data_IF_831449684662
#
_entry.id   IF_831449684662
#
_cell.length_a   1.000
_cell.length_b   1.000
_cell.length_c   1.000
_cell.angle_alpha   90.00
_cell.angle_beta   90.00
_cell.angle_gamma   90.00
#
_symmetry.space_group_name_H-M   'P 1'
#
loop_
_entity.id
_entity.type
_entity.pdbx_description
1 polymer ?
#
# COMPACT_ATOMS: atom_id res chain seq x y z
N UNK A 1 14.58 17.61 5.76
CA UNK A 1 14.18 16.43 5.15
C UNK A 1 12.75 16.40 5.16
N UNK A 2 12.25 16.23 3.56
CA UNK A 2 10.62 15.67 3.91
C UNK A 2 10.70 14.94 4.47
N UNK A 3 8.97 14.81 5.40
CA UNK A 3 8.24 14.16 5.95
C UNK A 3 7.92 12.59 5.67
N UNK A 4 8.28 11.33 6.51
CA UNK A 4 8.37 9.97 5.69
C UNK A 4 6.67 9.89 5.65
N UNK A 5 6.28 9.45 4.37
CA UNK A 5 4.73 9.36 3.67
C UNK A 5 4.46 7.82 3.86
N UNK A 6 3.35 7.09 4.80
CA UNK A 6 2.69 6.20 5.41
C UNK A 6 1.80 6.43 4.63
N UNK A 7 1.37 5.28 3.46
CA UNK A 7 0.19 5.35 2.31
C UNK A 7 -0.21 4.09 2.86
N UNK A 8 -1.76 3.72 3.54
CA UNK A 8 -1.94 2.93 4.09
C UNK A 8 -2.87 1.93 2.44
N UNK A 9 -2.41 0.72 2.14
CA UNK A 9 -2.93 -0.11 0.80
C UNK A 9 -3.61 -1.01 1.19
N UNK A 10 -4.63 -1.27 1.31
CA UNK A 10 -5.34 -2.56 1.08
C UNK A 10 -5.08 -3.13 2.61
N UNK A 11 -4.36 -3.02 3.38
CA UNK A 11 -3.99 -3.75 4.58
C UNK A 11 -4.00 -2.73 6.00
N UNK A 12 -5.22 -3.52 6.60
CA UNK A 12 -5.36 -3.06 8.26
C UNK A 12 -4.13 -2.68 8.91
N UNK A 13 -3.13 -3.15 8.92
CA UNK A 13 -1.69 -3.15 9.40
C UNK A 13 -1.62 -1.82 9.82
N UNK A 14 -1.03 -1.18 8.49
CA UNK A 14 -0.68 0.35 8.60
C UNK A 14 -1.46 1.35 9.18
N UNK A 15 -3.21 0.74 9.56
CA UNK A 15 -4.31 1.93 9.79
C UNK A 15 -4.14 1.71 11.60
N UNK A 16 -3.93 -0.19 11.95
CA UNK A 16 -3.79 -0.22 13.33
C UNK A 16 -2.73 0.62 14.09
N UNK A 17 -1.19 0.28 13.19
CA UNK A 17 0.05 0.51 13.96
C UNK A 17 0.02 2.15 13.91
N UNK A 18 -1.15 3.27 13.03
CA UNK A 18 -1.40 4.17 12.93
C UNK A 18 -2.53 4.53 14.21
N UNK A 19 -3.35 3.91 14.72
CA UNK A 19 -4.15 4.03 15.76
C UNK A 19 -3.98 3.77 17.36
N UNK A 20 -2.39 2.80 17.14
CA UNK A 20 -2.32 2.31 18.03
C UNK A 20 -0.82 2.98 18.66
N UNK A 21 -0.59 3.64 17.77
CA UNK A 21 0.68 4.83 17.39
C UNK A 21 2.09 4.14 17.57
N UNK A 22 1.76 3.28 17.13
CA UNK A 22 3.23 2.60 17.04
C UNK A 22 4.25 3.47 16.33
N UNK A 23 3.61 3.91 14.91
CA UNK A 23 4.53 4.72 14.34
C UNK A 23 5.59 5.93 15.33
N UNK A 24 5.00 6.78 15.93
CA UNK A 24 5.36 7.97 17.18
C UNK A 24 5.91 7.19 18.15
N UNK A 25 5.69 6.22 18.81
CA UNK A 25 6.54 5.15 19.66
C UNK A 25 8.11 5.04 19.11
N UNK A 26 8.25 4.37 17.47
CA UNK A 26 9.49 4.31 17.42
C UNK A 26 10.40 5.60 16.92
N UNK A 27 9.50 6.60 17.45
CA UNK A 27 10.28 7.75 16.75
C UNK A 27 10.29 8.60 15.27
N UNK A 28 9.30 7.97 14.71
CA UNK A 28 9.35 8.09 13.43
C UNK A 28 8.79 9.90 12.93
N UNK A 29 8.90 10.22 12.20
CA UNK A 29 8.97 11.84 11.92
C UNK A 29 8.11 11.66 10.33
N UNK A 30 6.28 11.22 10.29
CA UNK A 30 5.91 10.78 9.25
C UNK A 30 4.36 12.13 9.50
N UNK A 31 3.57 11.53 7.78
CA UNK A 31 2.95 11.88 7.56
C UNK A 31 2.21 10.55 7.04
N UNK A 32 0.78 10.55 7.84
CA UNK A 32 -0.29 9.35 7.63
C UNK A 32 -1.19 10.16 6.43
N UNK A 33 -1.17 9.05 5.00
CA UNK A 33 -1.78 10.11 3.83
C UNK A 33 -2.80 8.70 3.30
N UNK A 34 -4.10 9.06 3.70
CA UNK A 34 -5.23 8.17 3.33
C UNK A 34 -5.18 8.38 2.19
N UNK A 35 -5.08 7.38 1.01
CA UNK A 35 -5.20 7.29 -0.13
C UNK A 35 -6.66 7.77 -1.33
N UNK A 36 -7.32 7.13 -0.35
CA UNK A 36 -9.05 6.95 -0.46
C UNK A 36 -9.32 8.34 -0.11
N UNK A 37 -8.73 9.61 0.36
CA UNK A 37 -9.64 10.80 0.54
C UNK A 37 -10.99 10.22 1.74
N UNK A 38 -11.75 11.62 1.53
CA UNK A 38 -13.13 11.77 2.50
C UNK A 38 -14.13 11.36 1.84
N UNK A 39 -14.61 10.57 2.57
CA UNK A 39 -15.97 9.64 2.47
C UNK A 39 -15.64 8.04 3.04
N UNK A 40 -17.09 7.58 1.59
CA UNK A 40 -16.65 6.19 2.34
C UNK A 40 -15.72 4.82 1.31
N UNK A 41 -15.18 4.37 2.17
CA UNK A 41 -13.77 3.77 2.00
C UNK A 41 -13.93 2.60 1.04
N UNK A 42 -15.35 1.63 1.38
CA UNK A 42 -15.65 0.12 1.04
C UNK A 42 -16.09 1.00 -0.68
N UNK A 43 -16.74 2.10 -1.30
CA UNK A 43 -16.99 2.52 -2.53
C UNK A 43 -15.54 2.59 -3.24
N UNK A 44 -14.78 2.88 -2.81
CA UNK A 44 -13.25 3.64 -3.46
C UNK A 44 -12.75 2.34 -4.01
N UNK A 45 -13.06 1.17 -3.97
CA UNK A 45 -12.43 0.00 -4.19
C UNK A 45 -12.69 -0.15 -5.94
N UNK A 46 -14.17 0.57 -6.80
CA UNK A 46 -14.20 0.41 -7.71
C UNK A 46 -13.02 1.19 -8.43
N UNK A 47 -12.21 0.62 -9.16
CA UNK A 47 -11.23 0.69 -9.81
C UNK A 47 -12.17 0.76 -11.72
N UNK A 48 -12.64 2.02 -11.89
CA UNK A 48 -13.47 2.29 -13.28
C UNK A 48 -12.05 1.79 -14.11
N UNK A 49 -11.17 2.38 -14.33
CA UNK A 49 -10.10 1.59 -15.47
C UNK A 49 -9.33 0.20 -14.92
N UNK A 50 -9.99 -0.80 -15.69
CA UNK A 50 -9.36 -2.18 -16.02
C UNK A 50 -7.51 -2.11 -16.30
N UNK A 51 -6.94 -1.21 -15.70
CA UNK A 51 -5.78 -1.29 -14.83
C UNK A 51 -5.30 -2.14 -14.08
N UNK A 52 -4.35 -3.13 -13.91
CA UNK A 52 -3.82 -3.89 -13.12
C UNK A 52 -2.78 -3.10 -12.10
N UNK A 53 -2.42 -3.78 -11.11
CA UNK A 53 -1.34 -3.27 -10.31
C UNK A 53 -0.27 -3.37 -10.81
N UNK A 54 0.16 -3.50 -11.32
CA UNK A 54 1.29 -3.37 -12.17
C UNK A 54 2.14 -1.98 -13.08
N UNK A 55 0.80 -2.04 -14.09
CA UNK A 55 0.55 -0.50 -14.24
C UNK A 55 0.39 0.88 -13.42
N UNK A 56 -0.04 0.30 -12.57
CA UNK A 56 0.00 1.13 -11.65
C UNK A 56 1.03 1.76 -10.79
N UNK A 57 1.87 0.42 -10.59
CA UNK A 57 3.38 0.93 -9.92
C UNK A 57 4.30 1.36 -11.32
N UNK A 58 4.24 1.23 -12.21
CA UNK A 58 5.07 1.39 -13.71
C UNK A 58 4.68 3.33 -13.45
N UNK A 59 3.80 3.92 -13.18
CA UNK A 59 3.54 5.19 -13.13
C UNK A 59 4.04 5.92 -11.82
N UNK A 60 4.79 5.05 -10.98
CA UNK A 60 5.23 5.87 -9.51
C UNK A 60 4.02 5.60 -8.54
N UNK A 61 4.66 5.61 -7.49
CA UNK A 61 3.73 5.70 -6.08
C UNK A 61 4.36 7.16 -5.72
N UNK A 62 3.37 8.01 -4.83
CA UNK A 62 3.94 8.78 -3.54
C UNK A 62 4.17 8.69 -2.60
N UNK A 63 4.76 7.22 -2.15
CA UNK A 63 4.72 6.50 -0.74
C UNK A 63 5.95 5.89 -0.59
N UNK A 64 6.65 6.53 0.58
CA UNK A 64 7.83 5.03 1.03
C UNK A 64 7.62 4.20 1.79
N UNK A 65 5.95 3.94 2.37
CA UNK A 65 5.51 2.43 2.32
C UNK A 65 4.87 2.54 1.51
N UNK A 66 5.39 1.12 0.37
CA UNK A 66 3.98 -0.32 -0.21
C UNK A 66 4.97 -0.44 -1.11
N UNK A 67 5.95 -1.46 -0.66
CA UNK A 67 6.12 -2.61 -1.59
C UNK A 67 6.43 -4.01 -1.06
N UNK A 68 6.92 -4.45 0.37
CA UNK A 68 6.70 -5.47 0.92
C UNK A 68 5.32 -6.75 0.35
N UNK A 69 4.66 -5.97 0.16
CA UNK A 69 3.60 -7.26 -0.28
C UNK A 69 3.77 -7.33 -2.21
N UNK A 70 4.17 -6.63 -2.90
CA UNK A 70 4.54 -6.43 -3.82
C UNK A 70 5.29 -7.48 -4.30
N UNK A 71 6.44 -6.90 -3.61
CA UNK A 71 7.72 -8.05 -3.83
C UNK A 71 7.46 -9.03 -3.54
N UNK A 72 7.10 -9.62 -2.22
CA UNK A 72 6.44 -11.04 -1.68
C UNK A 72 5.62 -11.65 -3.17
N UNK A 73 4.75 -10.39 -3.58
CA UNK A 73 3.82 -10.96 -4.79
C UNK A 73 4.68 -11.39 -5.75
N UNK A 74 6.01 -10.42 -6.26
CA UNK A 74 6.52 -10.57 -7.51
C UNK A 74 7.45 -12.21 -7.23
N UNK A 75 8.06 -12.09 -6.16
CA UNK A 75 8.67 -13.54 -5.72
C UNK A 75 8.20 -14.57 -5.49
N UNK A 76 6.53 -14.52 -5.25
CA UNK A 76 5.87 -15.51 -5.23
C UNK A 76 5.84 -15.75 -6.54
N UNK A 77 5.51 -14.93 -7.64
CA UNK A 77 5.29 -15.28 -9.21
C UNK A 77 6.55 -15.67 -9.27
N UNK A 78 7.41 -15.39 -9.57
CA UNK A 78 8.86 -15.63 -10.14
C UNK A 78 9.21 -16.65 -9.65
N UNK A 79 8.68 -17.52 -8.41
CA UNK A 79 9.05 -18.39 -7.76
C UNK A 79 8.13 -19.89 -7.97
N UNK A 80 6.79 -19.09 -8.97
CA UNK A 80 5.69 -20.07 -9.31
C UNK A 80 4.84 -20.39 -8.27
N UNK A 81 4.72 -19.83 -7.05
CA UNK A 81 3.44 -20.26 -6.51
C UNK A 81 2.19 -19.05 -6.75
N UNK A 82 1.31 -19.69 -6.69
CA UNK A 82 -0.06 -18.93 -7.32
C UNK A 82 -0.23 -18.93 -8.43
N UNK A 83 0.58 -19.58 -9.69
CA UNK A 83 0.65 -20.00 -11.23
C UNK A 83 -1.26 -20.97 -11.04
N UNK A 84 -2.47 -20.82 -11.71
CA UNK A 84 -3.49 -21.50 -12.04
C UNK A 84 -3.17 -22.23 -13.11
N UNK A 85 -1.89 -22.02 -13.62
CA UNK A 85 -1.83 -22.91 -15.20
C UNK A 85 -0.24 -22.96 -14.73
N UNK A 86 0.31 -24.30 -15.10
CA UNK A 86 2.01 -24.35 -15.83
C UNK A 86 2.59 -23.57 -16.87
#
# INVERSE_FOLDING_TARGET
MSKFVISPHFRLQEWVAEEKGYFKAEGLDYEFRDNYGPGDVARKHATPNRIGAYQSIEQGRACDVSGACHWTVNVAASTGHGKLYA
#
